data_IF_287735465140
#
_entry.id   IF_287735465140
#
_cell.length_a   1.000
_cell.length_b   1.000
_cell.length_c   1.000
_cell.angle_alpha   90.00
_cell.angle_beta   90.00
_cell.angle_gamma   90.00
#
_symmetry.space_group_name_H-M   'P 1'
#
loop_
_entity.id
_entity.type
_entity.pdbx_description
1 polymer ?
#
# COMPACT_ATOMS: atom_id res chain seq x y z
N UNK A 1 57.60 -4.04 -19.54
CA UNK A 1 56.61 -2.89 -19.86
C UNK A 1 56.13 -3.12 -21.09
N UNK A 2 54.47 -3.72 -20.71
CA UNK A 2 53.97 -3.59 -21.74
C UNK A 2 51.97 -2.69 -20.93
N UNK A 3 51.77 -2.12 -21.57
CA UNK A 3 50.91 -0.90 -20.47
C UNK A 3 49.58 -1.27 -21.41
N UNK A 4 48.20 -1.85 -20.64
CA UNK A 4 47.07 -2.21 -20.54
C UNK A 4 46.38 -1.32 -20.11
N UNK A 5 45.89 0.28 -21.26
CA UNK A 5 45.17 0.75 -21.37
C UNK A 5 43.51 0.11 -20.85
N UNK A 6 42.91 -0.35 -19.93
CA UNK A 6 41.42 -0.41 -19.96
C UNK A 6 40.57 1.19 -19.85
N UNK A 7 40.55 1.30 -20.85
CA UNK A 7 39.04 1.94 -21.33
C UNK A 7 37.82 1.69 -20.22
N UNK A 8 37.34 2.35 -19.40
CA UNK A 8 35.77 1.78 -18.60
C UNK A 8 35.18 2.70 -19.72
N UNK A 9 34.44 2.11 -20.53
CA UNK A 9 33.20 2.38 -21.11
C UNK A 9 32.23 2.85 -20.05
N UNK A 10 31.59 3.99 -19.30
CA UNK A 10 30.53 4.11 -18.89
C UNK A 10 29.11 3.71 -20.01
N UNK A 11 28.78 3.13 -19.45
CA UNK A 11 27.41 2.77 -20.56
C UNK A 11 26.43 2.88 -19.65
N UNK A 12 25.51 3.90 -20.31
CA UNK A 12 24.71 4.89 -19.45
C UNK A 12 23.74 3.70 -19.62
N UNK A 13 22.74 3.33 -19.37
CA UNK A 13 21.43 2.07 -19.44
C UNK A 13 20.53 3.28 -18.70
N UNK A 14 20.11 4.79 -20.12
CA UNK A 14 18.92 5.30 -20.36
C UNK A 14 17.64 4.11 -20.11
N UNK A 15 16.89 4.17 -18.82
CA UNK A 15 15.69 3.30 -18.79
C UNK A 15 14.68 4.45 -19.71
N UNK A 16 13.86 4.36 -20.61
CA UNK A 16 13.08 5.33 -21.70
C UNK A 16 11.61 4.72 -21.25
N UNK A 17 10.64 5.30 -20.87
CA UNK A 17 9.49 4.64 -21.01
C UNK A 17 8.85 4.95 -22.02
N UNK A 18 8.26 4.14 -22.59
CA UNK A 18 7.22 4.52 -23.89
C UNK A 18 6.02 4.63 -23.92
N UNK A 19 5.36 5.03 -24.83
CA UNK A 19 3.92 5.29 -24.79
C UNK A 19 3.88 4.02 -26.30
N UNK A 20 3.00 3.12 -25.36
CA UNK A 20 2.18 1.64 -25.90
C UNK A 20 0.64 1.55 -26.78
N UNK A 21 0.28 0.75 -27.19
CA UNK A 21 -0.96 0.47 -27.43
C UNK A 21 -1.28 -0.79 -26.13
N UNK A 22 -2.54 -0.56 -26.26
CA UNK A 22 -3.21 -1.69 -24.99
C UNK A 22 -2.93 -3.16 -25.48
N UNK A 23 -2.19 -3.48 -26.53
CA UNK A 23 -1.86 -4.70 -27.10
C UNK A 23 -0.70 -5.26 -26.76
N UNK A 24 0.09 -4.65 -25.96
CA UNK A 24 1.67 -4.23 -25.55
C UNK A 24 1.41 -5.37 -23.63
N UNK A 25 0.50 -5.21 -23.52
CA UNK A 25 0.21 -5.77 -22.39
C UNK A 25 -0.09 -6.90 -21.64
N UNK A 26 0.47 -7.56 -20.80
CA UNK A 26 0.39 -9.32 -21.12
C UNK A 26 -1.03 -9.55 -20.44
N UNK A 27 -1.49 -10.85 -20.87
CA UNK A 27 -3.14 -11.01 -20.83
C UNK A 27 -3.70 -11.17 -19.74
N UNK A 28 -2.07 -11.31 -18.47
CA UNK A 28 -3.20 -11.17 -17.58
C UNK A 28 -3.94 -9.96 -16.68
N UNK A 29 -2.86 -8.76 -17.30
CA UNK A 29 -3.34 -7.22 -17.14
C UNK A 29 -4.38 -7.17 -17.88
N UNK A 30 -4.53 -7.54 -19.26
CA UNK A 30 -6.04 -7.23 -19.95
C UNK A 30 -7.67 -7.54 -19.52
N UNK A 31 -6.97 -9.01 -18.94
CA UNK A 31 -8.56 -9.86 -18.07
C UNK A 31 -8.04 -8.91 -16.89
N UNK A 32 -7.51 -8.96 -15.91
CA UNK A 32 -7.71 -7.96 -14.78
C UNK A 32 -8.65 -6.97 -15.15
N UNK A 33 -8.00 -5.83 -16.02
CA UNK A 33 -8.79 -4.85 -16.07
C UNK A 33 -9.81 -4.72 -16.73
N UNK A 34 -10.31 -5.91 -17.91
CA UNK A 34 -11.73 -6.19 -18.17
C UNK A 34 -12.57 -6.64 -16.51
N UNK A 35 -12.24 -7.39 -16.43
CA UNK A 35 -12.90 -7.96 -14.78
C UNK A 35 -13.32 -6.82 -13.92
N UNK A 36 -11.96 -5.97 -13.51
CA UNK A 36 -12.44 -5.09 -12.55
C UNK A 36 -12.55 -3.51 -12.81
N UNK A 37 -12.62 -3.63 -14.06
CA UNK A 37 -13.04 -2.06 -14.19
C UNK A 37 -13.57 -1.94 -15.85
N UNK A 38 -14.97 -2.73 -15.69
CA UNK A 38 -15.67 -3.10 -17.00
C UNK A 38 -16.51 -1.36 -17.62
N UNK A 39 -16.41 -1.38 -18.60
CA UNK A 39 -17.07 -0.22 -19.24
C UNK A 39 -15.98 0.79 -19.50
N UNK A 40 -14.72 0.70 -19.23
CA UNK A 40 -13.55 1.88 -18.71
C UNK A 40 -12.52 1.42 -20.22
N UNK A 41 -12.34 2.16 -20.44
CA UNK A 41 -11.28 2.46 -21.89
C UNK A 41 -10.10 2.60 -21.42
N UNK A 42 -8.47 2.24 -21.99
CA UNK A 42 -7.22 2.54 -21.75
C UNK A 42 -6.89 3.97 -22.32
N UNK A 43 -6.49 4.55 -21.68
CA UNK A 43 -6.24 6.17 -22.36
C UNK A 43 -4.65 6.04 -22.29
N UNK A 44 -4.04 5.23 -21.91
CA UNK A 44 -2.30 5.32 -21.78
C UNK A 44 -2.05 4.07 -21.30
N UNK A 45 -0.93 3.50 -21.69
CA UNK A 45 -0.08 2.60 -21.40
C UNK A 45 1.62 3.18 -21.24
N UNK A 46 1.80 3.18 -20.23
CA UNK A 46 3.63 3.18 -20.16
C UNK A 46 4.28 2.29 -19.95
N UNK A 47 5.47 1.28 -20.74
CA UNK A 47 6.25 0.21 -20.25
C UNK A 47 7.32 0.98 -19.33
N UNK A 48 8.23 0.70 -18.92
CA UNK A 48 9.78 0.65 -18.36
C UNK A 48 10.40 -1.02 -18.31
N UNK A 49 10.92 -1.43 -19.53
CA UNK A 49 11.37 -2.70 -19.74
C UNK A 49 12.41 -2.80 -19.28
N UNK A 50 12.32 -3.40 -18.05
CA UNK A 50 13.94 -4.08 -17.84
C UNK A 50 14.10 -5.86 -17.29
N UNK A 51 14.91 -6.55 -17.56
CA UNK A 51 14.90 -8.26 -17.50
C UNK A 51 14.22 -8.24 -16.57
N UNK A 52 14.68 -7.81 -15.30
CA UNK A 52 13.92 -8.30 -13.91
C UNK A 52 13.00 -7.45 -13.26
N UNK A 53 12.81 -5.90 -13.70
CA UNK A 53 12.03 -4.67 -13.06
C UNK A 53 11.12 -4.31 -14.15
N UNK A 54 10.88 -5.15 -15.13
CA UNK A 54 10.00 -4.85 -15.83
C UNK A 54 8.38 -4.08 -15.55
N UNK A 55 7.66 -3.14 -15.69
CA UNK A 55 6.50 -2.81 -15.92
C UNK A 55 5.86 -2.08 -16.58
N UNK A 56 4.59 -1.74 -16.10
CA UNK A 56 3.40 -1.42 -16.84
C UNK A 56 2.45 -0.51 -16.29
N UNK A 57 2.72 0.84 -16.65
CA UNK A 57 1.78 1.44 -16.08
C UNK A 57 0.60 1.58 -17.16
N UNK A 58 -0.56 1.86 -16.23
CA UNK A 58 -2.06 1.66 -17.28
C UNK A 58 -3.25 2.82 -16.65
N UNK A 59 -3.08 3.74 -17.60
CA UNK A 59 -4.21 4.66 -17.03
C UNK A 59 -5.88 4.52 -17.99
N UNK A 60 -6.57 4.36 -17.34
CA UNK A 60 -8.34 4.08 -17.82
C UNK A 60 -8.73 5.59 -17.80
N UNK A 61 -9.89 5.22 -18.75
CA UNK A 61 -10.70 6.37 -18.91
C UNK A 61 -11.12 6.79 -17.87
N UNK A 62 -12.10 6.15 -16.58
CA UNK A 62 -12.46 7.01 -15.12
C UNK A 62 -11.44 7.48 -14.39
N UNK A 63 -10.28 7.44 -14.59
CA UNK A 63 -9.22 8.13 -13.75
C UNK A 63 -8.37 6.86 -13.17
N UNK A 64 -8.43 5.78 -13.56
CA UNK A 64 -8.02 4.87 -12.54
C UNK A 64 -6.65 4.80 -13.26
N UNK A 65 -5.58 4.13 -12.29
CA UNK A 65 -4.13 4.39 -12.64
C UNK A 65 -3.43 2.65 -11.99
N UNK A 66 -3.40 2.06 -13.42
CA UNK A 66 -2.75 0.74 -12.93
C UNK A 66 -1.14 -0.20 -12.99
N UNK A 67 -0.44 -0.31 -12.09
CA UNK A 67 0.57 -0.85 -12.15
C UNK A 67 0.52 -2.31 -12.27
N UNK A 68 1.02 -2.89 -13.43
CA UNK A 68 1.42 -4.03 -13.54
C UNK A 68 3.16 -4.88 -13.27
N UNK A 69 3.56 -5.75 -12.91
CA UNK A 69 5.04 -6.41 -13.17
C UNK A 69 4.91 -6.66 -15.04
N UNK A 70 6.03 -7.07 -14.95
CA UNK A 70 6.29 -7.62 -16.33
C UNK A 70 5.51 -8.81 -16.73
N UNK A 71 4.89 -9.39 -16.19
CA UNK A 71 3.97 -11.09 -16.25
C UNK A 71 2.74 -10.31 -15.88
N UNK A 72 2.13 -9.53 -15.82
CA UNK A 72 0.43 -8.63 -15.85
C UNK A 72 0.16 -9.03 -14.38
N UNK A 73 0.95 -9.35 -13.16
CA UNK A 73 0.22 -9.29 -12.45
C UNK A 73 0.23 -7.67 -11.48
N UNK A 74 -0.73 -7.20 -11.05
CA UNK A 74 -1.00 -6.49 -10.50
C UNK A 74 0.09 -6.41 -9.17
N UNK A 75 0.43 -4.84 -9.34
CA UNK A 75 1.21 -4.12 -7.97
C UNK A 75 0.94 -3.48 -7.49
N UNK A 76 0.18 -2.45 -8.06
CA UNK A 76 -0.68 -0.79 -7.68
C UNK A 76 -1.85 -0.61 -8.63
N UNK A 77 -3.11 0.12 -7.20
CA UNK A 77 -3.96 0.39 -8.10
C UNK A 77 -4.08 2.20 -7.38
N UNK A 78 -3.99 3.07 -8.21
CA UNK A 78 -4.49 4.50 -7.61
C UNK A 78 -5.15 5.64 -8.73
N UNK A 79 -5.22 6.64 -8.65
CA UNK A 79 -5.93 7.79 -9.23
C UNK A 79 -7.33 8.22 -8.66
N UNK A 80 -8.06 8.73 -9.73
CA UNK A 80 -9.54 8.96 -9.32
C UNK A 80 -10.29 7.95 -8.80
N UNK A 81 -10.14 7.00 -9.33
CA UNK A 81 -10.81 6.00 -9.51
C UNK A 81 -11.37 5.28 -8.06
N UNK A 82 -12.47 4.51 -7.90
CA UNK A 82 -12.25 3.73 -6.61
C UNK A 82 -11.96 2.50 -6.91
N UNK A 83 -11.02 1.88 -5.93
CA UNK A 83 -10.71 0.77 -6.35
C UNK A 83 -11.53 -0.24 -5.87
N UNK A 84 -11.87 -1.60 -6.65
CA UNK A 84 -12.90 -2.26 -7.05
C UNK A 84 -12.87 -3.40 -5.86
N UNK A 85 -13.40 -3.98 -5.20
CA UNK A 85 -13.48 -4.57 -3.99
C UNK A 85 -13.31 -6.16 -4.25
N UNK A 86 -13.33 -6.28 -5.19
CA UNK A 86 -12.86 -7.38 -5.76
C UNK A 86 -11.29 -7.81 -6.22
N UNK A 87 -11.11 -6.48 -6.35
CA UNK A 87 -9.31 -6.15 -6.44
C UNK A 87 -8.37 -6.42 -5.76
N UNK A 88 -9.13 -5.80 -4.36
CA UNK A 88 -8.90 -6.64 -3.16
C UNK A 88 -8.71 -7.85 -2.49
N UNK A 89 -7.65 -8.39 -1.94
CA UNK A 89 -7.59 -9.36 -1.28
C UNK A 89 -8.63 -10.01 0.29
N UNK A 90 -8.87 -10.91 -0.25
CA UNK A 90 -10.45 -10.76 0.58
C UNK A 90 -10.21 -11.24 2.32
N UNK A 91 -9.33 -11.31 2.83
CA UNK A 91 -8.92 -10.91 4.37
C UNK A 91 -8.35 -9.77 4.54
N UNK A 92 -8.18 -8.54 3.32
CA UNK A 92 -8.07 -7.47 3.94
C UNK A 92 -9.56 -7.00 3.67
N UNK A 93 -10.18 -7.22 2.61
CA UNK A 93 -11.74 -6.78 2.40
C UNK A 93 -12.33 -6.96 3.08
N UNK A 94 -12.43 -8.17 4.16
CA UNK A 94 -13.02 -8.69 5.56
C UNK A 94 -12.43 -7.74 6.63
N UNK A 95 -11.70 -7.27 6.55
CA UNK A 95 -10.76 -6.45 8.07
C UNK A 95 -11.38 -5.46 7.60
N UNK A 96 -11.36 -4.70 6.56
CA UNK A 96 -11.89 -3.36 6.21
C UNK A 96 -13.14 -3.64 6.26
N UNK A 97 -14.05 -4.19 6.40
CA UNK A 97 -15.34 -4.36 6.10
C UNK A 97 -16.13 -4.47 7.31
N UNK A 98 -15.12 -5.28 8.58
CA UNK A 98 -15.38 -5.43 10.03
C UNK A 98 -15.35 -4.07 10.68
N UNK A 99 -14.18 -3.66 10.34
CA UNK A 99 -13.56 -2.44 11.24
C UNK A 99 -13.66 -0.66 10.92
N UNK A 100 -14.07 -0.86 9.90
CA UNK A 100 -14.05 0.85 8.82
C UNK A 100 -15.82 0.70 8.43
N UNK A 101 -16.86 0.40 8.81
CA UNK A 101 -18.18 0.55 8.38
C UNK A 101 -18.27 1.87 7.26
N UNK A 102 -18.60 1.78 5.61
CA UNK A 102 -18.78 2.78 5.08
C UNK A 102 -17.53 3.32 4.03
N UNK A 103 -16.15 2.77 5.16
CA UNK A 103 -15.27 3.09 4.06
C UNK A 103 -14.79 2.20 3.10
N UNK A 104 -13.90 2.79 1.72
CA UNK A 104 -13.63 1.90 0.69
C UNK A 104 -12.18 2.17 0.20
N UNK A 105 -11.61 1.28 0.05
CA UNK A 105 -10.26 1.46 -0.64
C UNK A 105 -10.67 2.30 -1.87
N UNK A 106 -9.42 3.58 -1.79
CA UNK A 106 -9.19 3.94 -3.05
C UNK A 106 -7.50 3.95 -3.21
N UNK A 107 -6.91 3.37 -2.86
CA UNK A 107 -5.58 2.88 -3.55
C UNK A 107 -5.01 1.76 -3.16
N UNK A 108 -4.52 0.37 -3.78
CA UNK A 108 -4.20 -0.41 -3.23
C UNK A 108 -2.79 -1.45 -3.81
N UNK A 109 -1.98 -1.03 -3.01
CA UNK A 109 -0.29 -1.58 -3.39
C UNK A 109 -0.25 -2.67 -2.81
N UNK A 110 0.27 -3.66 -3.80
CA UNK A 110 0.54 -5.00 -3.56
C UNK A 110 2.14 -5.33 -3.46
N UNK A 111 2.94 -5.82 -2.77
CA UNK A 111 4.28 -5.92 -2.25
C UNK A 111 4.46 -7.20 -2.09
N UNK A 112 5.57 -8.12 -2.15
CA UNK A 112 6.06 -9.36 -1.71
C UNK A 112 6.27 -9.32 -0.12
N UNK A 113 6.45 -8.38 0.04
CA UNK A 113 6.23 -7.96 1.63
C UNK A 113 5.38 -7.43 2.64
N UNK A 114 4.16 -6.79 1.60
CA UNK A 114 3.18 -6.20 2.40
C UNK A 114 2.43 -5.77 1.13
N UNK A 115 0.74 -5.61 1.93
CA UNK A 115 -0.27 -4.85 1.15
C UNK A 115 -0.08 -3.21 1.98
N UNK A 116 -0.51 -2.29 1.05
CA UNK A 116 -1.21 -0.95 1.28
C UNK A 116 -2.28 -1.21 1.15
N UNK A 117 -3.06 -0.22 2.02
CA UNK A 117 -4.39 0.58 1.87
C UNK A 117 -4.68 1.41 2.18
N UNK A 118 -5.00 2.45 1.36
CA UNK A 118 -5.67 3.98 2.12
C UNK A 118 -7.50 3.71 1.64
N UNK A 119 -8.00 4.30 2.19
CA UNK A 119 -9.78 4.53 2.73
C UNK A 119 -9.84 5.62 2.36
N UNK A 120 -11.24 5.93 1.99
CA UNK A 120 -11.69 6.49 1.67
C UNK A 120 -11.75 8.12 2.37
N UNK A 121 -11.59 8.06 3.59
CA UNK A 121 -11.21 8.95 4.78
C UNK A 121 -9.54 9.11 5.05
N UNK A 122 -8.53 8.65 4.13
CA UNK A 122 -7.82 9.23 3.86
C UNK A 122 -6.87 7.72 5.21
N UNK A 123 -7.17 7.43 6.12
CA UNK A 123 -6.86 6.17 6.67
C UNK A 123 -5.95 5.41 5.81
N UNK A 124 -4.73 5.16 6.21
CA UNK A 124 -4.30 4.26 5.71
C UNK A 124 -4.14 2.78 6.57
N UNK A 125 -3.82 1.42 5.49
CA UNK A 125 -3.51 0.24 6.30
C UNK A 125 -2.36 -0.35 5.64
N UNK A 126 -1.73 -0.84 6.51
CA UNK A 126 -0.61 -1.61 6.15
C UNK A 126 -1.12 -3.40 6.96
N UNK A 127 -0.74 -4.76 5.84
CA UNK A 127 -0.94 -5.58 6.18
C UNK A 127 0.24 -6.40 5.50
N UNK A 128 0.61 -7.28 6.25
CA UNK A 128 1.71 -8.92 5.71
C UNK A 128 0.64 -9.02 4.99
N UNK A 129 1.72 -9.93 3.87
CA UNK A 129 1.36 -10.88 2.72
C UNK A 129 0.41 -11.78 2.97
N UNK A 130 0.19 -12.30 4.11
CA UNK A 130 -1.26 -13.08 4.66
C UNK A 130 -2.19 -12.37 5.04
N UNK A 131 -2.58 -10.79 4.65
CA UNK A 131 -3.63 -10.22 5.07
C UNK A 131 -3.95 -9.78 6.95
N UNK A 132 -2.92 -9.67 7.70
CA UNK A 132 -2.80 -9.52 8.84
C UNK A 132 -2.33 -8.31 9.08
N UNK A 133 -3.51 -7.68 9.56
CA UNK A 133 -2.91 -5.72 9.61
C UNK A 133 -1.64 -5.68 10.67
N UNK A 134 -0.97 -4.94 10.17
CA UNK A 134 0.32 -4.43 11.16
C UNK A 134 0.27 -2.95 11.65
N UNK A 135 -0.05 -2.29 10.58
CA UNK A 135 -0.36 -0.38 11.03
C UNK A 135 -1.44 -0.01 10.42
N UNK A 136 -2.10 0.89 11.06
CA UNK A 136 -3.45 1.51 10.91
C UNK A 136 -2.32 3.11 11.49
N UNK A 137 -3.15 4.27 10.22
CA UNK A 137 -2.86 5.58 10.73
C UNK A 137 -3.61 6.34 9.76
N UNK A 138 -4.22 7.34 10.67
CA UNK A 138 -5.11 8.12 10.28
C UNK A 138 -5.31 9.94 11.13
N UNK A 139 -5.87 10.47 10.15
CA UNK A 139 -5.98 12.00 10.70
C UNK A 139 -6.64 12.29 11.59
N UNK A 140 -7.86 11.14 11.88
CA UNK A 140 -8.76 11.06 12.95
C UNK A 140 -8.46 9.93 14.01
N UNK A 141 -9.23 9.61 15.28
CA UNK A 141 -9.17 8.91 16.81
C UNK A 141 -9.44 7.42 15.59
N UNK A 142 -8.36 6.68 15.60
CA UNK A 142 -8.53 5.06 15.23
C UNK A 142 -10.31 4.58 16.03
N UNK A 143 -11.16 3.65 15.29
CA UNK A 143 -12.00 2.85 15.61
C UNK A 143 -11.04 2.25 17.14
N UNK A 144 -11.62 2.03 18.43
CA UNK A 144 -11.25 1.66 19.69
C UNK A 144 -10.98 0.14 19.32
N UNK A 145 -11.86 -0.66 18.23
CA UNK A 145 -11.91 -2.14 17.86
C UNK A 145 -10.29 -2.34 17.04
N UNK A 146 -9.55 -2.05 16.57
CA UNK A 146 -9.00 -1.75 15.62
C UNK A 146 -7.16 -1.69 16.80
N UNK A 147 -7.57 -0.83 18.49
CA UNK A 147 -6.32 -1.00 19.07
C UNK A 147 -6.43 -2.33 20.10
N UNK A 148 -5.63 -2.89 20.32
CA UNK A 148 -5.27 -3.61 21.72
C UNK A 148 -5.89 -2.62 22.97
N UNK A 149 -6.47 -3.50 24.01
CA UNK A 149 -7.23 -3.05 24.99
C UNK A 149 -6.46 -2.06 25.86
N UNK A 150 -5.11 -3.19 26.16
CA UNK A 150 -4.23 -2.44 26.64
C UNK A 150 -3.41 -1.11 26.73
N UNK A 151 -3.82 -0.70 25.39
CA UNK A 151 -2.92 0.21 25.18
C UNK A 151 -3.63 1.46 24.91
N UNK A 152 -5.42 1.13 24.54
CA UNK A 152 -6.10 2.17 25.03
C UNK A 152 -6.68 2.83 26.14
N UNK A 153 -6.61 1.25 27.46
CA UNK A 153 -6.42 1.65 28.88
C UNK A 153 -5.42 2.24 29.17
N UNK A 154 -4.02 2.14 28.88
CA UNK A 154 -3.06 2.87 29.14
C UNK A 154 -2.95 4.83 28.81
N UNK A 155 -3.40 4.88 27.20
CA UNK A 155 -4.12 6.42 27.13
C UNK A 155 -4.95 6.97 27.72
N UNK A 156 -6.13 6.53 28.00
CA UNK A 156 -7.04 6.66 28.80
C UNK A 156 -6.35 6.92 30.57
N UNK A 157 -6.05 6.37 30.89
CA UNK A 157 -5.33 6.52 31.94
C UNK A 157 -4.48 8.08 32.12
N UNK A 158 -3.85 7.83 31.16
CA UNK A 158 -1.84 8.76 31.69
C UNK A 158 -1.79 9.76 30.63
N UNK A 159 -3.08 10.12 29.55
CA UNK A 159 -3.06 10.95 28.39
C UNK A 159 -4.44 11.58 28.31
N UNK A 160 -5.01 12.16 29.09
CA UNK A 160 -6.72 12.72 28.87
C UNK A 160 -6.92 13.40 27.65
N UNK A 161 -7.27 13.02 27.45
CA UNK A 161 -8.23 13.95 25.91
C UNK A 161 -7.53 13.73 24.67
N UNK A 162 -6.62 13.02 24.88
CA UNK A 162 -5.54 12.83 23.62
C UNK A 162 -6.49 11.20 22.63
N UNK A 163 -6.53 11.35 21.99
CA UNK A 163 -7.19 10.47 20.67
C UNK A 163 -5.83 9.64 20.14
N UNK A 164 -5.74 8.24 19.82
CA UNK A 164 -4.92 7.41 18.96
C UNK A 164 -5.07 7.92 17.87
N UNK A 165 -4.31 7.82 17.16
CA UNK A 165 -4.40 7.69 15.65
C UNK A 165 -3.54 7.26 14.80
N UNK A 166 -2.37 6.36 15.15
CA UNK A 166 -1.77 5.80 14.73
C UNK A 166 -1.76 4.82 15.40
N UNK A 167 -1.70 3.20 15.21
CA UNK A 167 -0.94 1.59 15.75
C UNK A 167 -0.80 1.28 15.11
N UNK A 168 0.76 1.02 15.37
CA UNK A 168 1.97 0.02 14.50
C UNK A 168 2.28 -1.27 15.65
N UNK A 169 2.45 -2.62 15.19
CA UNK A 169 2.64 -3.64 15.70
C UNK A 169 4.27 -3.84 14.61
N UNK A 170 5.29 -3.61 15.55
CA UNK A 170 6.64 -4.31 15.20
C UNK A 170 7.14 -5.52 15.69
N UNK A 171 8.16 -6.38 15.24
CA UNK A 171 8.27 -7.71 15.60
C UNK A 171 8.20 -7.80 17.44
N UNK A 172 9.15 -7.27 18.21
CA UNK A 172 9.23 -7.07 19.22
C UNK A 172 8.34 -5.76 20.19
N UNK A 173 7.72 -4.89 19.39
CA UNK A 173 6.77 -3.82 20.09
C UNK A 173 6.10 -3.53 19.74
N UNK A 174 5.10 -2.94 20.19
CA UNK A 174 3.95 -2.06 19.71
C UNK A 174 4.49 -0.46 19.82
N UNK A 175 3.29 0.27 18.52
CA UNK A 175 4.02 1.87 18.88
C UNK A 175 2.36 2.70 18.88
N UNK A 176 1.98 3.31 19.34
CA UNK A 176 0.76 4.18 19.39
C UNK A 176 1.28 5.44 19.17
N UNK A 177 0.40 6.69 18.05
CA UNK A 177 0.98 8.03 18.13
C UNK A 177 -0.65 8.69 18.42
N UNK A 178 -0.31 9.59 19.09
CA UNK A 178 -1.67 10.18 19.77
C UNK A 178 -1.99 11.81 18.96
N UNK A 179 -3.08 12.14 19.05
CA UNK A 179 -3.60 13.64 18.21
C UNK A 179 -2.62 14.56 18.04
N UNK A 180 -2.01 14.63 19.49
CA UNK A 180 -0.90 16.01 19.69
C UNK A 180 0.52 15.33 19.27
N UNK A 181 0.69 14.24 18.67
CA UNK A 181 2.11 13.98 18.05
C UNK A 181 2.66 13.28 19.22
N UNK A 182 2.50 12.84 20.43
CA UNK A 182 3.18 11.73 21.37
C UNK A 182 3.27 10.75 21.28
N UNK A 183 4.12 9.78 21.08
CA UNK A 183 4.17 8.48 20.51
C UNK A 183 4.96 7.94 21.99
N UNK A 184 4.09 6.53 21.84
CA UNK A 184 4.20 5.54 23.66
C UNK A 184 4.78 4.40 22.29
N UNK A 185 5.50 3.79 23.13
CA UNK A 185 6.17 2.28 22.79
C UNK A 185 5.25 1.35 23.86
N UNK A 186 5.53 -0.06 23.37
CA UNK A 186 4.76 -0.72 24.32
C UNK A 186 5.59 -1.98 23.90
N UNK A 187 5.83 -3.54 25.14
CA UNK A 187 6.10 -4.32 25.11
C UNK A 187 4.84 -5.27 23.79
N UNK A 188 5.62 -6.32 22.78
CA UNK A 188 4.73 -7.03 22.36
C UNK A 188 2.88 -7.56 22.80
N UNK A 189 3.17 -7.73 24.47
CA UNK A 189 2.37 -8.15 25.22
C UNK A 189 1.12 -6.53 25.63
N UNK A 190 1.83 -5.38 25.44
CA UNK A 190 0.95 -4.54 25.77
C UNK A 190 1.44 -3.42 27.36
N UNK A 191 2.52 -4.28 27.42
CA UNK A 191 3.42 -3.31 28.67
C UNK A 191 3.79 -2.21 28.48
N UNK A 192 3.40 -0.70 28.68
CA UNK A 192 4.27 0.62 28.00
C UNK A 192 5.76 0.39 29.12
N UNK A 193 6.64 0.56 27.68
CA UNK A 193 8.44 1.14 27.76
C UNK A 193 8.61 2.29 28.01
N UNK A 194 8.33 3.03 27.13
CA UNK A 194 8.39 4.47 27.38
C UNK A 194 7.31 5.38 25.95
N UNK A 195 7.81 7.16 26.49
CA UNK A 195 7.81 7.75 25.36
C UNK A 195 8.95 7.80 24.72
N UNK A 196 8.74 8.11 23.10
CA UNK A 196 9.96 8.22 21.68
C UNK A 196 9.88 9.63 20.94
#
# INVERSE_FOLDING_TARGET
MKKIILAAGLLLITTMASAQTADALPQNARVFIKQHYPGTTITKVESKLKPDKGKYKVKLSNGAELEFDARGRLKEIEGSARVPERAVPASIRQYINSNFRGLYATELETKSTKHKVKLSDGTKLEFTPRGKVMEIESKSKLPDQVVPVELRRYVAANYSGRNIIEWELKINKQKVKLSDGTKLEFSRDGKFLKVD
#
